data_IF_913564936267
#
_entry.id   IF_913564936267
#
_cell.length_a   1.000
_cell.length_b   1.000
_cell.length_c   1.000
_cell.angle_alpha   90.00
_cell.angle_beta   90.00
_cell.angle_gamma   90.00
#
_symmetry.space_group_name_H-M   'P 1'
#
loop_
_entity.id
_entity.type
_entity.pdbx_description
1 polymer ?
#
# COMPACT_ATOMS: atom_id res chain seq x y z
N UNK A 1 -22.27 -14.11 -6.77
CA UNK A 1 -20.78 -14.35 -5.84
C UNK A 1 -19.57 -13.61 -6.52
N UNK A 2 -20.06 -12.76 -7.50
CA UNK A 2 -18.75 -11.92 -7.99
C UNK A 2 -18.78 -10.41 -7.11
N UNK A 3 -19.49 -10.25 -6.42
CA UNK A 3 -19.97 -8.89 -5.70
C UNK A 3 -19.69 -9.16 -4.43
N UNK A 4 -19.85 -10.44 -3.97
CA UNK A 4 -18.87 -10.57 -2.30
C UNK A 4 -17.15 -10.71 -2.33
N UNK A 5 -16.98 -10.77 -3.85
CA UNK A 5 -15.00 -11.12 -3.66
C UNK A 5 -14.83 -9.86 -3.86
N UNK A 6 -15.65 -9.11 -4.82
CA UNK A 6 -14.87 -7.96 -4.70
C UNK A 6 -14.78 -6.80 -3.91
N UNK A 7 -15.95 -6.76 -2.85
CA UNK A 7 -16.19 -6.19 -1.64
C UNK A 7 -15.57 -6.76 -0.07
N UNK A 8 -14.90 -7.82 -0.43
CA UNK A 8 -13.85 -8.78 0.36
C UNK A 8 -12.47 -7.99 -0.27
N UNK A 9 -12.05 -8.09 -1.36
CA UNK A 9 -10.91 -7.46 -1.69
C UNK A 9 -10.57 -6.14 -1.55
N UNK A 10 -11.66 -5.62 -1.67
CA UNK A 10 -11.74 -4.07 -1.42
C UNK A 10 -11.22 -3.64 0.16
N UNK A 11 -12.21 -4.21 0.94
CA UNK A 11 -12.08 -4.28 2.88
C UNK A 11 -10.50 -4.52 2.71
N UNK A 12 -9.86 -5.62 2.57
CA UNK A 12 -8.42 -6.34 2.31
C UNK A 12 -7.46 -5.13 1.60
N UNK A 13 -7.58 -4.62 0.70
CA UNK A 13 -6.99 -3.36 0.31
C UNK A 13 -6.95 -2.44 1.19
N UNK A 14 -8.17 -2.01 1.76
CA UNK A 14 -8.06 -0.47 2.30
C UNK A 14 -7.36 -0.82 3.76
N UNK A 15 -7.58 -2.09 4.48
CA UNK A 15 -6.47 -2.39 5.49
C UNK A 15 -5.18 -2.50 5.22
N UNK A 16 -4.72 -3.15 3.96
CA UNK A 16 -3.19 -2.94 3.84
C UNK A 16 -3.12 -1.12 3.50
N UNK A 17 -3.57 -0.42 2.51
CA UNK A 17 -3.30 1.06 2.31
C UNK A 17 -3.21 1.73 3.43
N UNK A 18 -4.18 1.52 4.40
CA UNK A 18 -4.18 1.98 5.81
C UNK A 18 -2.95 1.76 6.71
N UNK A 19 -2.46 0.14 6.75
CA UNK A 19 -1.35 0.42 7.05
C UNK A 19 0.18 0.75 6.60
N UNK A 20 0.05 0.68 5.44
CA UNK A 20 1.70 1.29 4.28
C UNK A 20 1.51 2.98 4.76
N UNK A 21 0.15 3.71 4.61
CA UNK A 21 0.25 4.86 5.08
C UNK A 21 0.24 5.40 5.68
N UNK A 22 0.36 4.45 7.13
CA UNK A 22 0.78 4.69 8.22
C UNK A 22 2.52 4.63 8.55
N UNK A 23 2.70 3.77 7.95
CA UNK A 23 4.61 3.14 8.19
C UNK A 23 4.74 4.37 7.53
N UNK A 24 4.59 4.84 6.39
CA UNK A 24 5.51 6.00 5.61
C UNK A 24 5.18 7.32 6.61
N UNK A 25 4.08 7.25 6.71
CA UNK A 25 3.89 8.61 7.60
C UNK A 25 4.85 8.71 8.80
N UNK A 26 5.08 7.40 9.91
CA UNK A 26 5.79 7.25 10.60
C UNK A 26 7.30 7.40 10.54
N UNK A 27 7.51 7.12 8.82
CA UNK A 27 8.93 7.30 8.76
C UNK A 27 9.25 8.67 8.66
N UNK A 28 8.54 9.33 8.07
CA UNK A 28 8.47 10.96 7.27
C UNK A 28 8.16 11.76 7.29
N UNK A 29 6.95 11.69 8.50
CA UNK A 29 6.03 12.68 8.97
C UNK A 29 5.18 13.40 8.17
N UNK A 30 5.19 13.04 6.89
CA UNK A 30 4.30 13.66 6.10
C UNK A 30 3.28 12.74 5.15
N UNK A 31 2.32 13.18 5.28
CA UNK A 31 0.87 12.43 4.53
C UNK A 31 1.11 12.54 2.97
N UNK A 32 1.65 13.87 2.52
CA UNK A 32 1.87 13.65 0.84
C UNK A 32 2.63 13.10 0.59
N UNK A 33 3.59 12.54 1.05
CA UNK A 33 4.71 11.20 1.08
C UNK A 33 3.78 9.64 0.62
N UNK A 34 2.79 9.96 2.26
CA UNK A 34 2.17 8.58 2.34
C UNK A 34 1.34 8.41 0.56
N UNK A 35 0.46 9.57 0.38
CA UNK A 35 -0.39 9.58 -0.94
C UNK A 35 0.28 9.16 -2.29
N UNK A 36 1.51 9.97 -2.14
CA UNK A 36 2.62 9.62 -3.71
C UNK A 36 3.02 7.99 -3.64
N UNK A 37 3.35 7.35 -2.78
CA UNK A 37 3.47 6.07 -2.34
C UNK A 37 2.88 5.11 -2.42
N UNK A 38 1.64 5.31 -2.54
CA UNK A 38 0.26 4.70 -1.48
C UNK A 38 -0.52 4.79 -4.19
N UNK A 39 -0.22 5.65 -4.28
CA UNK A 39 -0.31 6.01 -5.97
C UNK A 39 -0.67 4.33 -6.65
N UNK A 40 0.70 4.13 -6.67
CA UNK A 40 1.03 2.63 -7.78
C UNK A 40 0.33 1.51 -7.18
N UNK A 41 0.30 1.39 -6.31
CA UNK A 41 -0.89 0.33 -5.09
C UNK A 41 -2.37 0.32 -5.19
N UNK A 42 -2.60 0.03 -6.63
CA UNK A 42 -3.94 -0.07 -7.06
C UNK A 42 -5.07 -1.54 -6.17
N UNK A 43 -6.21 -0.94 -5.78
CA UNK A 43 -7.16 -1.84 -5.39
C UNK A 43 -7.40 -3.72 -6.17
N UNK A 44 -6.84 -3.82 -7.63
CA UNK A 44 -7.13 -4.43 -8.61
C UNK A 44 -5.48 -5.24 -8.39
N UNK A 45 -4.95 -4.60 -8.01
CA UNK A 45 -3.21 -5.46 -7.46
C UNK A 45 -2.83 -5.70 -8.77
N UNK A 46 -2.92 -5.40 -10.27
CA UNK A 46 -2.75 -5.73 -11.85
C UNK A 46 -1.38 -5.64 -11.64
N UNK A 47 -0.50 -4.63 -11.36
CA UNK A 47 0.85 -4.66 -11.45
C UNK A 47 1.44 -5.72 -11.04
N UNK A 48 2.58 -6.60 -11.22
CA UNK A 48 3.05 -7.36 -10.53
C UNK A 48 4.09 -6.72 -9.75
N UNK A 49 4.94 -5.23 -10.26
CA UNK A 49 5.64 -5.25 -9.43
C UNK A 49 5.06 -4.55 -7.68
N UNK A 50 3.56 -3.86 -8.40
CA UNK A 50 2.67 -3.51 -6.84
C UNK A 50 1.55 -4.09 -6.35
N UNK A 51 1.65 -5.79 -6.42
CA UNK A 51 1.02 -6.34 -6.33
C UNK A 51 0.75 -6.25 -4.51
N UNK A 52 -0.23 -5.38 -3.72
CA UNK A 52 -0.45 -5.84 -2.37
C UNK A 52 -0.80 -6.83 -1.99
N UNK A 53 -1.15 -7.87 -2.88
CA UNK A 53 -1.72 -9.06 -2.11
C UNK A 53 -0.76 -10.04 -1.64
N UNK A 54 0.27 -9.59 -1.94
CA UNK A 54 1.66 -10.70 -2.01
C UNK A 54 2.40 -10.11 -1.28
N UNK A 55 2.74 -8.83 -0.49
CA UNK A 55 3.42 -8.67 -0.09
C UNK A 55 3.18 -7.69 1.74
N UNK A 56 3.78 -7.56 2.66
CA UNK A 56 3.04 -6.69 3.64
C UNK A 56 3.30 -5.19 3.29
N UNK A 57 2.34 -4.96 3.94
CA UNK A 57 2.75 -3.32 3.94
C UNK A 57 3.33 -2.36 4.64
N UNK A 58 4.27 -3.18 5.87
CA UNK A 58 5.03 -2.17 6.31
C UNK A 58 6.36 -2.82 5.56
N UNK A 59 6.67 -3.49 5.34
CA UNK A 59 7.84 -4.05 4.32
C UNK A 59 7.99 -3.27 3.36
N UNK A 60 6.51 -3.38 2.16
CA UNK A 60 6.81 -2.57 1.36
C UNK A 60 6.75 -1.09 1.22
N UNK A 61 6.67 -0.20 2.86
CA UNK A 61 6.54 1.05 3.23
C UNK A 61 8.03 1.30 3.12
N UNK A 62 8.41 0.27 4.13
CA UNK A 62 10.30 0.42 4.21
C UNK A 62 11.27 0.47 3.45
N UNK A 63 10.70 -0.34 2.38
CA UNK A 63 11.42 -0.90 0.96
C UNK A 63 11.14 0.96 0.56
N UNK A 64 9.99 1.01 -0.15
CA UNK A 64 9.64 2.85 -0.61
C UNK A 64 10.46 3.65 -0.16
N UNK A 65 10.52 3.75 1.24
CA UNK A 65 11.53 4.75 1.89
C UNK A 65 12.84 4.60 2.00
N UNK A 66 13.34 3.47 1.88
CA UNK A 66 15.33 2.88 1.59
C UNK A 66 15.35 4.22 0.32
N UNK A 67 14.97 3.80 -0.91
CA UNK A 67 15.03 4.85 -1.92
C UNK A 67 15.43 6.06 -1.68
N UNK A 68 14.79 7.07 -0.56
CA UNK A 68 15.17 8.16 -0.10
C UNK A 68 16.06 8.25 0.86
N UNK A 69 16.67 7.69 1.25
CA UNK A 69 17.90 8.03 2.41
C UNK A 69 19.38 7.38 1.83
N UNK A 70 19.25 7.58 0.37
CA UNK A 70 20.55 7.84 -0.53
C UNK A 70 21.35 9.12 -0.53
#
# INVERSE_FOLDING_TARGET
MLNTQKAINAEKYNEWARKFSEQIFKITGDENAAKNELEPWTPEGADPNYCWREVDPVDAANEAMSYHND
#
